data_IF_620933918303
#
_entry.id   IF_620933918303
#
_cell.length_a   1.000
_cell.length_b   1.000
_cell.length_c   1.000
_cell.angle_alpha   90.00
_cell.angle_beta   90.00
_cell.angle_gamma   90.00
#
_symmetry.space_group_name_H-M   'P 1'
#
loop_
_entity.id
_entity.type
_entity.pdbx_description
1 polymer ?
#
# COMPACT_ATOMS: atom_id res chain seq x y z
N UNK A 1 9.40 -1.53 -13.47
CA UNK A 1 11.10 -1.11 -14.39
C UNK A 1 11.59 -0.34 -13.07
N UNK A 2 12.84 -0.40 -12.59
CA UNK A 2 14.18 -0.15 -12.12
C UNK A 2 15.11 0.02 -12.57
N UNK A 3 15.70 1.61 -12.53
CA UNK A 3 17.13 2.04 -13.13
C UNK A 3 18.06 2.27 -12.07
N UNK A 4 19.09 1.96 -12.25
CA UNK A 4 20.13 2.14 -11.78
C UNK A 4 21.00 3.37 -12.64
N UNK A 5 20.95 4.48 -12.37
CA UNK A 5 21.53 5.55 -12.61
C UNK A 5 23.49 5.55 -12.32
N UNK A 6 23.65 5.57 -11.23
CA UNK A 6 24.72 5.54 -10.31
C UNK A 6 24.64 4.61 -9.84
N UNK A 7 25.95 4.10 -8.67
CA UNK A 7 26.23 3.72 -7.66
C UNK A 7 25.25 3.30 -6.53
N UNK A 8 25.19 5.08 -6.45
CA UNK A 8 24.20 5.28 -4.90
C UNK A 8 22.59 5.82 -5.12
N UNK A 9 22.72 6.08 -6.40
CA UNK A 9 21.45 6.22 -7.12
C UNK A 9 20.77 5.45 -7.85
N UNK A 10 19.42 4.92 -7.50
CA UNK A 10 18.41 4.52 -8.25
C UNK A 10 16.75 4.91 -8.45
N UNK A 11 16.04 4.86 -9.21
CA UNK A 11 14.68 4.75 -9.38
C UNK A 11 14.02 3.85 -9.81
N UNK A 12 13.07 3.97 -9.31
CA UNK A 12 11.56 2.66 -9.67
C UNK A 12 10.54 3.10 -10.04
N UNK A 13 9.97 2.50 -10.90
CA UNK A 13 8.61 3.00 -11.77
C UNK A 13 7.66 1.77 -11.61
N UNK A 14 6.60 1.85 -11.01
CA UNK A 14 5.89 0.42 -11.23
C UNK A 14 4.28 1.17 -11.73
N UNK A 15 3.13 0.00 -12.87
CA UNK A 15 2.16 0.34 -12.71
C UNK A 15 1.46 -0.95 -12.25
N UNK A 16 0.11 -1.03 -12.04
CA UNK A 16 -0.36 -2.18 -11.99
C UNK A 16 -2.02 -1.91 -11.77
N UNK A 17 -2.77 -3.10 -12.87
CA UNK A 17 -4.33 -2.42 -12.97
C UNK A 17 -4.86 -3.70 -12.31
N UNK A 18 -6.14 -3.82 -12.09
CA UNK A 18 -6.66 -4.40 -11.68
C UNK A 18 -8.38 -4.56 -11.82
N UNK A 19 -9.48 -5.43 -12.28
CA UNK A 19 -10.40 -5.20 -12.69
C UNK A 19 -11.47 -6.42 -11.64
N UNK A 20 -12.33 -6.10 -10.81
CA UNK A 20 -12.76 -6.82 -9.91
C UNK A 20 -14.73 -6.59 -10.95
N UNK A 21 -15.12 -7.85 -11.28
CA UNK A 21 -16.11 -8.08 -11.53
C UNK A 21 -17.28 -8.96 -11.06
N UNK A 22 -18.21 -9.15 -10.64
CA UNK A 22 -19.30 -9.89 -9.68
C UNK A 22 -20.26 -10.35 -10.31
N UNK A 23 -20.79 -11.34 -10.67
CA UNK A 23 -21.40 -11.97 -11.69
C UNK A 23 -22.90 -12.07 -10.93
N UNK A 24 -23.22 -12.02 -9.81
CA UNK A 24 -24.17 -12.21 -8.77
C UNK A 24 -25.12 -10.89 -8.38
N UNK A 25 -26.20 -10.86 -8.57
CA UNK A 25 -26.67 -9.01 -8.45
C UNK A 25 -26.34 -8.56 -7.41
N UNK A 26 -26.33 -9.12 -6.14
CA UNK A 26 -25.96 -9.25 -4.68
C UNK A 26 -25.12 -8.33 -4.67
N UNK A 27 -23.62 -8.90 -5.04
CA UNK A 27 -22.62 -8.32 -5.32
C UNK A 27 -21.93 -7.41 -6.04
N UNK A 28 -22.87 -7.20 -6.93
CA UNK A 28 -22.63 -6.10 -8.17
C UNK A 28 -22.51 -4.75 -8.03
N UNK A 29 -22.39 -4.27 -6.79
CA UNK A 29 -22.31 -3.12 -5.73
C UNK A 29 -20.74 -3.24 -5.70
N UNK A 30 -19.48 -4.12 -5.50
CA UNK A 30 -18.39 -4.17 -4.83
C UNK A 30 -17.64 -4.23 -6.58
N UNK A 31 -18.17 -4.07 -7.86
CA UNK A 31 -17.62 -3.98 -9.08
C UNK A 31 -17.11 -2.60 -9.01
N UNK A 32 -15.52 -2.68 -9.52
CA UNK A 32 -14.41 -1.93 -9.33
C UNK A 32 -13.40 -1.97 -10.24
N UNK A 33 -12.89 -0.96 -10.54
CA UNK A 33 -11.60 -1.24 -11.31
C UNK A 33 -10.39 -0.02 -11.21
N UNK A 34 -9.28 -0.67 -11.05
CA UNK A 34 -8.19 0.25 -10.10
C UNK A 34 -6.52 -0.26 -10.92
N UNK A 35 -6.85 1.51 -10.98
CA UNK A 35 -5.24 1.86 -11.61
C UNK A 35 -4.17 2.21 -10.52
N UNK A 36 -3.21 1.76 -10.48
CA UNK A 36 -2.28 2.04 -9.71
C UNK A 36 -0.52 2.39 -10.52
N UNK A 37 -0.05 3.30 -9.68
CA UNK A 37 0.94 3.79 -10.20
C UNK A 37 1.99 4.40 -8.71
N UNK A 38 3.21 3.84 -8.99
CA UNK A 38 4.14 4.03 -8.08
C UNK A 38 5.74 4.97 -8.77
N UNK A 39 6.34 5.62 -7.76
CA UNK A 39 7.76 6.15 -8.78
C UNK A 39 8.32 6.20 -6.89
N UNK A 40 9.56 6.06 -7.33
CA UNK A 40 10.19 5.98 -6.13
C UNK A 40 11.94 6.11 -6.32
N UNK A 41 12.80 6.80 -5.81
CA UNK A 41 13.75 7.55 -5.53
C UNK A 41 14.57 7.40 -4.65
N UNK A 42 15.93 6.23 -4.76
CA UNK A 42 16.29 6.08 -3.56
C UNK A 42 17.65 6.48 -3.78
N UNK A 43 18.26 6.50 -2.77
CA UNK A 43 20.07 7.20 -3.10
C UNK A 43 20.23 6.51 -1.12
N UNK A 44 21.55 5.75 -1.62
CA UNK A 44 22.37 5.34 -0.72
C UNK A 44 23.65 6.15 -0.21
N UNK A 45 23.07 6.79 0.67
CA UNK A 45 23.76 7.66 1.68
C UNK A 45 25.11 7.14 2.15
N UNK A 46 25.29 5.85 3.18
CA UNK A 46 26.18 4.87 3.16
C UNK A 46 26.01 3.81 2.82
N UNK A 47 26.94 2.76 3.22
CA UNK A 47 27.20 1.70 2.90
C UNK A 47 25.79 0.88 3.61
N UNK A 48 25.03 1.61 4.93
CA UNK A 48 24.41 0.55 5.84
C UNK A 48 23.08 1.59 5.12
N UNK A 49 22.86 2.38 5.30
CA UNK A 49 21.70 3.45 4.79
C UNK A 49 21.26 4.13 3.67
N UNK A 50 20.49 3.98 3.06
CA UNK A 50 19.83 4.06 1.89
C UNK A 50 18.41 4.90 2.35
N UNK A 51 18.19 6.33 2.08
CA UNK A 51 17.29 7.05 1.99
C UNK A 51 16.57 7.21 0.64
N UNK A 52 15.16 7.47 0.97
CA UNK A 52 14.31 7.51 -0.29
C UNK A 52 12.84 8.95 -0.17
N UNK A 53 12.52 8.59 -1.75
CA UNK A 53 11.40 9.84 -1.58
C UNK A 53 10.57 9.24 -2.66
N UNK A 54 9.37 8.58 -2.33
CA UNK A 54 8.29 7.62 -3.21
C UNK A 54 6.94 8.97 -3.24
N UNK A 55 6.25 8.64 -4.49
CA UNK A 55 5.23 8.98 -4.61
C UNK A 55 4.29 7.31 -5.13
N UNK A 56 3.47 7.38 -4.83
CA UNK A 56 2.04 6.24 -5.02
C UNK A 56 0.87 6.54 -5.24
N UNK A 57 0.37 6.84 -6.48
CA UNK A 57 -0.86 7.53 -6.87
C UNK A 57 -1.75 5.91 -7.29
N UNK A 58 -3.48 5.78 -6.71
CA UNK A 58 -4.31 4.83 -7.00
C UNK A 58 -5.90 5.79 -7.77
N UNK A 59 -5.87 5.38 -8.70
CA UNK A 59 -7.76 5.92 -8.73
C UNK A 59 -8.30 4.31 -8.83
N UNK A 60 -9.47 4.32 -8.09
CA UNK A 60 -10.64 3.33 -8.03
C UNK A 60 -11.87 3.77 -8.50
N UNK A 61 -11.85 3.32 -9.61
CA UNK A 61 -13.67 3.50 -10.40
C UNK A 61 -14.44 2.32 -9.66
N UNK A 62 -15.71 2.72 -9.71
CA UNK A 62 -16.78 1.88 -8.84
C UNK A 62 -17.53 1.99 -9.83
N UNK A 63 -18.72 0.88 -10.18
CA UNK A 63 -19.64 0.81 -10.92
C UNK A 63 -20.56 1.43 -9.77
N UNK A 64 -21.34 1.29 -8.48
CA UNK A 64 -21.77 1.90 -7.87
C UNK A 64 -21.12 2.36 -6.42
N UNK A 65 -21.15 3.75 -6.36
CA UNK A 65 -20.43 4.45 -5.81
C UNK A 65 -19.41 5.47 -6.00
N UNK A 66 -19.04 5.79 -5.01
CA UNK A 66 -17.91 7.02 -4.97
C UNK A 66 -16.71 6.83 -5.58
N UNK A 67 -16.22 7.35 -6.81
CA UNK A 67 -14.74 7.57 -7.35
C UNK A 67 -13.62 7.65 -6.47
N UNK A 68 -12.62 7.26 -6.31
CA UNK A 68 -11.79 7.52 -5.21
C UNK A 68 -10.26 7.60 -5.92
N UNK A 69 -9.47 8.37 -5.36
CA UNK A 69 -8.49 9.07 -5.86
C UNK A 69 -7.37 8.81 -4.64
N UNK A 70 -6.49 8.35 -4.66
CA UNK A 70 -5.41 8.67 -3.52
C UNK A 70 -3.87 8.93 -4.27
N UNK A 71 -3.08 9.50 -3.13
CA UNK A 71 -2.17 9.73 -3.54
C UNK A 71 -1.13 9.84 -2.07
N UNK A 72 -0.22 9.10 -2.50
CA UNK A 72 1.26 8.93 -0.92
C UNK A 72 2.25 9.84 -1.41
N UNK A 73 2.65 10.55 -0.66
CA UNK A 73 4.22 11.17 -0.93
C UNK A 73 4.77 10.51 0.53
N UNK A 74 6.02 9.69 0.37
CA UNK A 74 6.26 9.27 1.27
C UNK A 74 7.63 9.31 1.45
N UNK A 75 8.64 9.59 2.42
CA UNK A 75 9.83 9.83 2.78
C UNK A 75 10.20 7.98 3.52
N UNK A 76 11.43 7.78 3.39
CA UNK A 76 12.08 6.12 3.60
C UNK A 76 13.45 6.71 3.99
N UNK A 77 13.62 5.67 4.99
CA UNK A 77 14.90 5.26 5.16
C UNK A 77 14.90 3.37 5.30
N UNK A 78 16.03 3.02 4.81
CA UNK A 78 16.55 1.45 4.62
C UNK A 78 17.82 1.66 5.20
N UNK A 79 17.66 0.79 6.73
CA UNK A 79 19.25 0.66 7.21
C UNK A 79 19.29 -1.14 7.44
N UNK A 80 20.79 -1.47 6.89
CA UNK A 80 21.22 -2.76 6.82
C UNK A 80 21.80 -2.77 8.06
N UNK A 81 20.98 -3.28 9.26
CA UNK A 81 21.18 -3.68 10.79
C UNK A 81 22.45 -4.91 10.96
N UNK A 82 22.12 -5.89 9.76
CA UNK A 82 23.28 -6.89 9.63
C UNK A 82 23.57 -7.15 8.44
N UNK A 83 24.13 -8.08 7.56
CA UNK A 83 24.66 -8.50 6.70
C UNK A 83 23.56 -9.40 5.69
N UNK A 84 22.86 -9.59 6.73
CA UNK A 84 21.55 -10.53 6.58
C UNK A 84 20.06 -9.76 7.00
N UNK A 85 20.19 -8.97 7.64
CA UNK A 85 19.04 -8.07 8.41
C UNK A 85 18.84 -6.33 7.73
N UNK A 86 18.21 -6.26 7.28
CA UNK A 86 17.25 -4.80 6.69
C UNK A 86 16.25 -4.30 7.71
N UNK A 87 16.03 -3.24 8.01
CA UNK A 87 14.55 -2.08 8.45
C UNK A 87 14.73 -1.36 7.56
N UNK A 88 13.48 -1.32 7.05
CA UNK A 88 12.77 0.02 6.30
C UNK A 88 11.91 0.91 6.95
N UNK A 89 11.89 2.02 7.31
CA UNK A 89 10.69 2.98 7.48
C UNK A 89 10.47 3.99 6.52
N UNK A 90 9.11 3.95 6.56
CA UNK A 90 8.21 5.47 5.33
C UNK A 90 7.56 5.88 6.05
N UNK A 91 7.38 7.24 5.60
CA UNK A 91 6.13 8.11 6.32
C UNK A 91 6.22 9.16 5.47
N UNK A 92 4.87 9.75 5.44
CA UNK A 92 4.38 10.71 4.80
C UNK A 92 3.05 10.88 4.93
N UNK A 93 2.12 11.79 4.28
CA UNK A 93 0.94 11.94 4.19
C UNK A 93 0.30 11.40 2.76
N UNK A 94 -1.22 10.91 3.25
CA UNK A 94 -1.89 10.38 1.78
C UNK A 94 -2.39 11.47 1.75
N UNK A 95 -3.00 11.76 0.31
CA UNK A 95 -4.03 12.94 0.01
C UNK A 95 -5.35 11.86 -0.79
N UNK A 96 -6.32 12.05 -0.06
CA UNK A 96 -7.17 10.67 -0.63
C UNK A 96 -8.39 12.39 -0.75
N UNK A 97 -8.88 11.70 -2.40
CA UNK A 97 -9.80 12.90 -2.44
C UNK A 97 -10.97 11.31 -3.13
N UNK A 98 -12.35 11.46 -2.64
CA UNK A 98 -13.49 10.86 -2.98
C UNK A 98 -14.58 11.73 -3.35
N UNK A 99 -15.16 11.20 -4.73
CA UNK A 99 -16.09 12.03 -5.33
C UNK A 99 -17.21 12.47 -4.08
N UNK A 100 -17.75 13.62 -4.33
CA UNK A 100 -18.56 14.11 -3.65
C UNK A 100 -18.46 14.28 -1.93
N UNK A 101 -17.29 13.97 -2.08
CA UNK A 101 -16.66 14.37 -0.62
C UNK A 101 -15.07 15.12 -0.46
N UNK A 102 -15.15 15.32 -1.76
CA UNK A 102 -13.73 16.41 -1.55
C UNK A 102 -12.78 15.64 -1.09
N UNK A 103 -11.21 16.53 -1.05
CA UNK A 103 -10.20 15.83 -0.36
C UNK A 103 -10.18 15.83 1.03
N UNK A 104 -9.49 15.25 1.70
CA UNK A 104 -9.03 14.54 3.12
C UNK A 104 -7.72 14.37 2.94
N UNK A 105 -6.78 14.67 4.05
CA UNK A 105 -5.10 14.21 4.10
C UNK A 105 -5.45 13.61 5.37
N UNK A 106 -4.56 12.66 5.13
CA UNK A 106 -4.42 11.46 6.43
C UNK A 106 -2.75 11.55 6.56
N UNK A 107 -2.32 10.66 7.84
CA UNK A 107 -0.80 10.39 8.31
C UNK A 107 -0.92 9.05 6.94
N UNK A 108 0.40 8.20 6.52
CA UNK A 108 0.69 6.83 6.29
C UNK A 108 2.11 6.68 6.81
N UNK A 109 2.53 5.37 7.58
CA UNK A 109 3.84 5.11 7.81
C UNK A 109 3.55 3.10 8.10
N UNK A 110 4.67 3.10 7.57
CA UNK A 110 4.73 1.51 6.98
C UNK A 110 6.74 1.62 7.75
N UNK A 111 6.34 0.62 8.61
CA UNK A 111 8.05 -0.39 8.70
C UNK A 111 7.68 -1.61 8.89
N UNK A 112 9.07 -2.07 7.71
CA UNK A 112 8.92 -3.51 7.42
C UNK A 112 10.06 -3.81 7.89
N UNK A 113 10.63 -5.18 8.16
CA UNK A 113 12.09 -5.73 8.51
C UNK A 113 11.87 -6.66 7.58
N UNK A 114 13.55 -7.35 6.84
CA UNK A 114 13.14 -8.31 6.23
C UNK A 114 14.75 -8.76 6.84
N UNK A 115 14.88 -10.56 7.13
CA UNK A 115 15.99 -11.21 7.30
C UNK A 115 16.18 -12.00 6.12
N UNK A 116 17.20 -12.46 5.79
CA UNK A 116 17.80 -13.55 5.12
C UNK A 116 18.37 -14.65 5.85
N UNK A 117 17.90 -15.84 6.42
CA UNK A 117 18.15 -16.44 7.05
C UNK A 117 19.13 -17.67 5.94
N UNK A 118 18.95 -17.70 4.73
CA UNK A 118 19.81 -18.29 3.86
C UNK A 118 19.93 -17.52 2.76
N UNK A 119 21.01 -18.20 1.66
CA UNK A 119 20.97 -17.66 0.57
C UNK A 119 19.59 -17.96 -0.83
N UNK A 120 18.65 -18.86 -0.07
CA UNK A 120 17.88 -19.45 -0.69
C UNK A 120 16.37 -18.82 -0.09
N UNK A 121 16.37 -18.25 1.15
CA UNK A 121 15.03 -18.47 2.24
C UNK A 121 15.42 -17.19 2.95
N UNK A 122 14.32 -15.76 2.69
CA UNK A 122 13.78 -15.00 3.16
C UNK A 122 12.80 -14.62 3.65
N UNK A 123 12.81 -14.22 5.39
CA UNK A 123 11.51 -13.87 6.01
C UNK A 123 11.38 -12.54 5.79
N UNK A 124 10.07 -11.77 5.42
CA UNK A 124 9.64 -10.78 5.90
C UNK A 124 8.71 -10.33 7.03
N UNK A 125 8.55 -9.30 7.34
CA UNK A 125 7.15 -8.56 8.34
C UNK A 125 7.19 -7.44 8.02
N UNK A 126 6.15 -6.99 7.88
CA UNK A 126 5.73 -5.41 8.13
C UNK A 126 4.56 -5.05 9.13
N UNK A 127 4.68 -3.76 9.19
CA UNK A 127 3.65 -3.01 9.97
C UNK A 127 3.03 -1.84 8.62
N UNK A 128 1.66 -1.53 8.15
CA UNK A 128 1.70 -0.28 7.79
C UNK A 128 0.07 0.13 8.64
N UNK A 129 0.11 1.40 8.67
CA UNK A 129 -0.76 2.51 9.15
C UNK A 129 -1.11 3.64 7.87
N UNK A 130 -2.25 3.03 7.24
CA UNK A 130 -2.96 3.72 6.26
C UNK A 130 -4.19 4.93 5.78
N UNK A 131 -5.10 5.63 5.73
CA UNK A 131 -6.30 5.22 5.28
C UNK A 131 -7.15 4.50 4.16
N UNK A 132 -7.55 3.28 4.07
CA UNK A 132 -7.77 2.83 3.12
C UNK A 132 -9.54 3.18 2.27
N UNK A 133 -9.89 2.58 1.36
CA UNK A 133 -10.93 2.43 0.68
C UNK A 133 -11.92 2.01 1.42
N UNK A 134 -13.25 2.21 1.88
CA UNK A 134 -14.00 1.38 2.41
C UNK A 134 -14.68 0.78 1.50
N UNK A 135 -14.12 -1.39 1.25
CA UNK A 135 -14.52 -1.61 0.41
C UNK A 135 -16.06 -2.61 0.63
N UNK A 136 -16.55 -2.41 1.33
CA UNK A 136 -18.55 -2.90 1.60
C UNK A 136 -18.86 -1.58 1.37
N UNK A 137 -20.12 -0.93 0.61
CA UNK A 137 -21.29 -0.26 1.05
C UNK A 137 -21.95 -1.50 2.26
N UNK A 138 -22.20 -0.79 3.55
CA UNK A 138 -22.87 -1.39 4.33
C UNK A 138 -24.17 -0.60 4.05
N UNK A 139 -25.82 -0.51 3.79
CA UNK A 139 -26.65 0.18 3.81
C UNK A 139 -27.24 0.02 5.24
N UNK A 140 -26.65 0.29 6.23
CA UNK A 140 -27.58 0.11 7.36
C UNK A 140 -27.59 1.51 8.04
N UNK A 141 -28.65 2.02 8.15
CA UNK A 141 -29.29 3.38 8.27
C UNK A 141 -28.88 4.86 7.89
N UNK A 142 -28.78 4.90 6.62
CA UNK A 142 -28.66 5.86 5.45
C UNK A 142 -26.96 6.54 6.30
N UNK A 143 -26.22 5.82 6.85
CA UNK A 143 -24.89 6.59 6.91
C UNK A 143 -23.68 5.79 6.39
N UNK A 144 -23.20 6.95 5.45
CA UNK A 144 -22.30 6.14 4.98
C UNK A 144 -20.53 6.45 4.97
N UNK A 145 -19.67 5.45 5.08
CA UNK A 145 -18.46 5.46 5.54
C UNK A 145 -17.49 5.51 4.38
N UNK A 146 -17.00 7.05 4.80
CA UNK A 146 -16.13 7.19 3.51
C UNK A 146 -14.49 6.80 3.98
N UNK A 147 -14.13 6.91 5.36
CA UNK A 147 -13.00 6.28 5.74
C UNK A 147 -12.82 5.57 6.64
N UNK A 148 -11.92 4.65 6.79
CA UNK A 148 -11.40 3.54 7.58
C UNK A 148 -9.61 3.66 7.62
N UNK A 149 -9.51 4.18 8.93
CA UNK A 149 -8.13 3.95 9.20
C UNK A 149 -7.79 2.56 9.65
N UNK A 150 -6.40 2.35 8.57
CA UNK A 150 -6.34 0.73 8.83
C UNK A 150 -5.05 0.59 9.12
N UNK A 151 -5.09 -0.56 10.28
CA UNK A 151 -3.72 -1.18 10.44
C UNK A 151 -3.29 -2.67 10.22
N UNK A 152 -2.34 -2.77 8.97
CA UNK A 152 -1.82 -3.94 8.51
C UNK A 152 -0.80 -4.66 8.62
N UNK A 153 -0.60 -5.66 9.56
CA UNK A 153 0.83 -6.80 9.95
C UNK A 153 0.52 -7.63 8.93
N UNK A 154 1.86 -8.06 8.42
CA UNK A 154 2.15 -8.73 7.31
C UNK A 154 3.45 -9.90 7.63
N UNK A 155 3.34 -11.35 7.54
CA UNK A 155 4.33 -11.84 7.36
C UNK A 155 4.59 -12.48 6.08
N UNK A 156 5.86 -12.32 5.31
CA UNK A 156 6.11 -12.90 3.90
C UNK A 156 7.42 -13.87 3.75
N UNK A 157 7.61 -14.70 2.90
CA UNK A 157 8.37 -15.58 3.18
C UNK A 157 8.86 -15.97 1.53
N UNK A 158 10.14 -15.93 1.45
CA UNK A 158 10.91 -16.04 -0.51
C UNK A 158 11.30 -17.15 -0.34
N UNK A 159 10.81 -17.99 -0.55
CA UNK A 159 11.83 -19.29 -0.64
C UNK A 159 12.49 -19.83 -2.79
N UNK A 160 13.73 -19.57 -2.85
CA UNK A 160 14.25 -20.14 -3.84
C UNK A 160 14.44 -21.16 -3.90
N UNK A 161 13.56 -22.12 -4.90
CA UNK A 161 13.81 -23.09 -5.54
C UNK A 161 14.72 -23.75 -6.55
N UNK A 162 15.01 -22.53 -7.34
CA UNK A 162 15.81 -23.35 -8.33
C UNK A 162 16.20 -21.49 -8.62
N UNK A 163 17.60 -21.51 -9.67
CA UNK A 163 17.90 -19.91 -10.10
C UNK A 163 16.32 -19.31 -10.73
N UNK A 164 15.29 -19.98 -11.28
CA UNK A 164 14.18 -19.43 -12.19
C UNK A 164 13.12 -19.78 -11.36
N UNK A 165 12.64 -20.72 -10.19
CA UNK A 165 11.84 -20.47 -9.69
C UNK A 165 11.71 -20.13 -8.34
N UNK A 166 11.30 -19.40 -8.28
CA UNK A 166 10.78 -18.95 -6.20
C UNK A 166 9.58 -19.05 -5.98
N UNK A 167 9.16 -19.51 -4.38
CA UNK A 167 7.61 -19.51 -3.62
C UNK A 167 7.83 -18.44 -3.16
N UNK A 168 6.74 -18.03 -3.09
CA UNK A 168 6.57 -16.81 -2.09
C UNK A 168 5.16 -17.01 -1.40
N UNK A 169 5.53 -17.10 -0.06
CA UNK A 169 4.02 -17.24 0.90
C UNK A 169 3.79 -15.91 1.59
N UNK A 170 3.04 -15.72 1.79
CA UNK A 170 2.70 -14.57 3.16
C UNK A 170 1.09 -14.86 3.62
N UNK A 171 0.94 -13.79 4.82
CA UNK A 171 -0.11 -13.69 5.92
C UNK A 171 -0.12 -12.26 6.29
N UNK A 172 -1.78 -11.76 6.09
CA UNK A 172 -1.97 -9.90 6.98
C UNK A 172 -2.80 -10.31 7.34
N UNK A 173 -2.78 -9.85 8.49
CA UNK A 173 -3.67 -9.47 9.41
C UNK A 173 -4.50 -7.70 9.15
N UNK A 174 -5.58 -7.60 9.28
CA UNK A 174 -6.20 -6.20 9.32
C UNK A 174 -6.72 -5.48 10.23
N UNK A 175 -6.47 -4.95 10.44
CA UNK A 175 -7.47 -4.38 11.92
C UNK A 175 -7.89 -2.89 11.35
N UNK A 176 -9.06 -2.46 11.01
CA UNK A 176 -10.16 -1.17 10.54
C UNK A 176 -10.97 -0.76 11.38
N UNK A 177 -10.68 0.51 11.95
CA UNK A 177 -11.78 1.23 12.87
C UNK A 177 -12.22 2.34 11.09
N UNK A 178 -13.54 2.02 11.38
CA UNK A 178 -14.74 2.60 10.85
C UNK A 178 -14.92 4.43 11.10
N UNK A 179 -15.03 5.02 10.70
CA UNK A 179 -15.23 6.76 11.01
C UNK A 179 -16.65 7.08 10.56
N UNK A 180 -17.60 6.94 11.06
CA UNK A 180 -19.16 7.15 10.72
C UNK A 180 -19.26 9.00 10.54
N UNK A 181 -19.05 9.33 9.17
CA UNK A 181 -19.91 10.44 9.17
C UNK A 181 -21.48 10.64 9.29
N UNK A 182 -22.02 11.21 10.25
CA UNK A 182 -23.23 11.62 9.90
C UNK A 182 -23.68 12.55 9.52
N UNK A 183 -24.10 12.32 8.29
CA UNK A 183 -24.72 13.55 7.10
C UNK A 183 -26.00 14.39 7.49
N UNK A 184 -25.94 15.32 8.42
CA UNK A 184 -27.08 16.42 8.64
C UNK A 184 -27.20 16.70 7.60
N UNK A 185 -28.82 16.38 6.57
CA UNK A 185 -29.36 16.98 5.84
C UNK A 185 -30.25 18.20 6.21
N UNK A 186 -29.63 19.21 6.36
CA UNK A 186 -30.69 20.76 6.41
C UNK A 186 -31.91 20.28 5.49
#
# INVERSE_FOLDING_TARGET
VSKAWTSRYSTTLGANFSMIDYQEDSAKTDNRDYVGMNFTNRYKWTERLAVSLGWTGSYCNREYGNNEFSNFVMAGAEYAVSENTSATLRVGPQFKYVENYGTKTYPSAEFGLNHRLSDRFMLGTFVRYSNEAVNTYIPYNGASYYSNETWRFGVHSTLKLTHRVSLNCGVNLVASDYTRQISISN
#
